data_IF_225138309566
#
_entry.id   IF_225138309566
#
_cell.length_a   1.000
_cell.length_b   1.000
_cell.length_c   1.000
_cell.angle_alpha   90.00
_cell.angle_beta   90.00
_cell.angle_gamma   90.00
#
_symmetry.space_group_name_H-M   'P 1'
#
loop_
_entity.id
_entity.type
_entity.pdbx_description
1 polymer ?
#
# COMPACT_ATOMS: atom_id res chain seq x y z
N UNK A 1 1.58 17.06 -4.17
CA UNK A 1 1.59 15.85 -4.41
C UNK A 1 0.58 14.93 -3.72
N UNK A 2 -0.76 14.83 -3.79
CA UNK A 2 -1.30 13.96 -3.10
C UNK A 2 -0.73 13.20 -2.41
N UNK A 3 -1.21 12.31 -1.47
CA UNK A 3 -1.05 10.93 -0.54
C UNK A 3 -2.29 10.56 0.19
N UNK A 4 -2.44 9.36 -0.72
CA UNK A 4 -4.00 8.35 0.11
C UNK A 4 -3.51 7.29 0.39
N UNK A 5 -4.67 7.14 1.46
CA UNK A 5 -3.82 5.56 1.75
C UNK A 5 -5.47 5.11 2.49
N UNK A 6 -5.59 3.65 1.98
CA UNK A 6 -7.04 3.16 1.92
C UNK A 6 -6.62 2.07 3.08
N UNK A 7 -7.75 1.85 3.90
CA UNK A 7 -7.60 0.84 5.47
C UNK A 7 -9.00 0.30 5.46
N UNK A 8 -9.22 -0.60 6.18
CA UNK A 8 -10.66 -1.22 6.84
C UNK A 8 -10.19 -2.09 7.87
N UNK A 9 -11.49 -2.14 8.72
CA UNK A 9 -11.38 -2.89 10.12
C UNK A 9 -11.88 -4.18 9.68
N UNK A 10 -11.15 -5.32 10.31
CA UNK A 10 -12.10 -6.68 9.92
C UNK A 10 -12.74 -6.77 11.46
N UNK A 11 -14.09 -7.36 11.06
CA UNK A 11 -14.95 -8.29 12.20
C UNK A 11 -15.11 -9.63 11.75
N UNK A 12 -15.42 -10.37 13.14
CA UNK A 12 -15.64 -11.81 13.36
C UNK A 12 -16.62 -12.23 12.77
N UNK A 13 -16.77 -13.44 12.34
CA UNK A 13 -17.42 -14.78 11.11
C UNK A 13 -18.89 -14.74 11.63
N UNK A 14 -19.75 -13.80 12.93
CA UNK A 14 -20.93 -14.15 12.81
C UNK A 14 -22.08 -12.82 13.52
N UNK A 15 -21.32 -12.15 13.29
CA UNK A 15 -22.48 -10.29 13.22
C UNK A 15 -22.29 -9.98 12.23
N UNK A 16 -23.26 -9.26 11.69
CA UNK A 16 -23.14 -8.36 10.31
C UNK A 16 -22.33 -7.34 10.47
N UNK A 17 -21.50 -7.55 10.06
CA UNK A 17 -20.08 -6.57 9.97
C UNK A 17 -20.09 -5.86 8.81
N UNK A 18 -20.18 -4.00 9.25
CA UNK A 18 -19.87 -3.40 8.41
C UNK A 18 -18.24 -2.89 8.17
N UNK A 19 -17.81 -3.09 7.02
CA UNK A 19 -16.39 -2.46 6.60
C UNK A 19 -16.39 -0.49 6.45
N UNK A 20 -15.43 -0.29 6.89
CA UNK A 20 -15.18 1.33 6.46
C UNK A 20 -13.81 1.17 5.68
N UNK A 21 -14.00 1.60 4.05
CA UNK A 21 -13.19 2.30 3.84
C UNK A 21 -12.98 3.25 3.48
N UNK A 22 -11.68 4.12 3.75
CA UNK A 22 -10.94 5.42 3.91
C UNK A 22 -10.09 5.59 3.17
N UNK A 23 -10.50 6.86 2.40
CA UNK A 23 -8.91 7.17 1.70
C UNK A 23 -8.53 8.58 2.29
N UNK A 24 -7.50 8.78 2.94
CA UNK A 24 -7.08 9.95 3.78
C UNK A 24 -6.36 10.69 3.22
N UNK A 25 -5.93 11.86 3.08
CA UNK A 25 -5.13 12.68 2.49
C UNK A 25 -3.70 13.17 3.84
N UNK A 26 -3.05 12.82 3.73
CA UNK A 26 -1.79 12.36 4.60
C UNK A 26 -1.44 14.35 4.41
N UNK A 27 -1.57 15.08 3.67
CA UNK A 27 -1.18 16.43 3.56
C UNK A 27 -2.08 16.84 4.34
N UNK A 28 -3.31 17.15 3.90
CA UNK A 28 -4.38 17.52 4.69
C UNK A 28 -5.05 17.01 5.93
N UNK A 29 -4.56 15.94 6.48
CA UNK A 29 -5.11 15.31 7.31
C UNK A 29 -6.61 15.21 7.62
N UNK A 30 -7.68 15.00 6.27
CA UNK A 30 -8.43 15.38 5.90
C UNK A 30 -8.65 13.52 5.28
N UNK A 31 -9.82 12.76 5.49
CA UNK A 31 -10.44 12.00 5.29
C UNK A 31 -11.48 12.16 3.93
N UNK A 32 -10.90 12.27 2.79
CA UNK A 32 -11.54 12.28 1.51
C UNK A 32 -12.63 11.54 1.15
N UNK A 33 -13.14 10.09 1.28
CA UNK A 33 -13.60 9.39 1.04
C UNK A 33 -13.72 8.26 2.24
N UNK A 34 -15.08 8.50 2.28
CA UNK A 34 -15.64 7.11 3.07
C UNK A 34 -16.85 6.24 2.55
N UNK A 35 -16.66 5.13 2.75
CA UNK A 35 -17.53 4.19 1.81
C UNK A 35 -17.80 2.56 2.93
N UNK A 36 -18.89 2.64 3.16
CA UNK A 36 -19.32 1.52 3.94
C UNK A 36 -19.50 0.20 2.78
N UNK A 37 -19.00 -0.72 3.30
CA UNK A 37 -19.57 -2.17 3.06
C UNK A 37 -19.48 -3.11 3.67
N UNK A 38 -20.63 -3.72 3.24
CA UNK A 38 -20.98 -5.57 4.01
C UNK A 38 -20.18 -5.92 4.35
N UNK A 39 -20.15 -6.87 5.24
CA UNK A 39 -18.86 -7.68 5.39
C UNK A 39 -18.41 -8.75 4.37
N UNK A 40 -19.15 -9.07 3.38
CA UNK A 40 -19.13 -10.25 1.81
C UNK A 40 -18.10 -9.39 0.82
N UNK A 41 -18.77 -8.09 0.70
CA UNK A 41 -17.28 -7.43 0.09
C UNK A 41 -15.69 -7.53 -0.02
N UNK A 42 -15.34 -8.47 -1.55
CA UNK A 42 -13.62 -8.16 -1.05
C UNK A 42 -13.07 -6.75 -1.20
N UNK A 43 -12.32 -6.27 -0.12
CA UNK A 43 -11.70 -5.13 0.42
C UNK A 43 -10.97 -4.45 -1.21
N UNK A 44 -10.40 -5.43 -2.25
CA UNK A 44 -9.81 -4.88 -3.43
C UNK A 44 -10.90 -4.27 -4.33
N UNK A 45 -12.06 -5.10 -4.64
CA UNK A 45 -13.70 -3.79 -5.00
C UNK A 45 -13.18 -2.24 -4.98
N UNK A 46 -13.00 -1.94 -3.74
CA UNK A 46 -12.85 -0.26 -3.18
C UNK A 46 -11.81 0.10 -4.16
N UNK A 47 -10.81 -0.27 -4.40
CA UNK A 47 -9.98 0.66 -5.21
C UNK A 47 -10.56 0.81 -6.45
N UNK A 48 -11.58 0.36 -7.08
CA UNK A 48 -12.35 0.66 -8.69
C UNK A 48 -13.20 1.89 -8.40
N UNK A 49 -13.52 2.14 -7.45
CA UNK A 49 -14.26 3.29 -7.10
C UNK A 49 -13.60 4.49 -6.68
N UNK A 50 -12.05 4.79 -6.93
CA UNK A 50 -11.03 5.64 -6.38
C UNK A 50 -10.85 6.50 -7.52
N UNK A 51 -11.10 7.72 -7.58
CA UNK A 51 -10.65 8.41 -9.04
C UNK A 51 -8.82 8.69 -8.72
N UNK A 52 -8.73 8.67 -9.67
CA UNK A 52 -7.08 8.07 -9.38
C UNK A 52 -6.68 9.79 -10.08
N UNK A 53 -5.57 10.13 -9.21
CA UNK A 53 -5.06 11.60 -9.35
C UNK A 53 -3.29 11.39 -9.48
N UNK A 54 -3.01 11.95 -11.18
CA UNK A 54 -1.50 12.22 -11.37
C UNK A 54 -0.75 12.33 -10.23
N UNK A 55 0.23 11.91 -10.37
CA UNK A 55 1.02 12.27 -9.06
C UNK A 55 1.10 11.99 -8.02
N UNK A 56 -0.44 11.11 -7.38
CA UNK A 56 -0.45 10.77 -6.59
C UNK A 56 0.32 9.58 -6.09
N UNK A 57 0.35 9.60 -4.78
CA UNK A 57 0.92 8.16 -4.17
C UNK A 57 0.13 7.31 -3.37
N UNK A 58 -0.65 6.22 -3.69
CA UNK A 58 -1.19 5.44 -3.08
C UNK A 58 -0.68 4.32 -2.22
N UNK A 59 -0.95 4.11 -0.78
CA UNK A 59 -0.32 3.51 0.04
C UNK A 59 -1.31 2.29 0.67
N UNK A 60 -0.68 0.96 -0.13
CA UNK A 60 -1.75 0.05 0.26
C UNK A 60 -1.26 -1.09 1.43
N UNK A 61 -2.25 -1.92 1.90
CA UNK A 61 -1.63 -3.18 2.57
C UNK A 61 -1.18 -3.99 1.66
N UNK A 62 -0.44 -4.91 1.81
CA UNK A 62 -0.64 -6.68 0.79
C UNK A 62 -1.91 -6.95 0.84
N UNK A 63 -2.93 -6.34 1.37
CA UNK A 63 -3.98 -7.98 1.27
C UNK A 63 -4.65 -6.88 0.13
N UNK A 64 -4.26 -5.68 -0.56
CA UNK A 64 -4.78 -4.77 -1.37
C UNK A 64 -4.35 -5.37 -3.08
N UNK A 65 -3.02 -6.30 -2.95
CA UNK A 65 -2.36 -6.70 -4.17
C UNK A 65 -3.09 -7.15 -5.59
N UNK A 66 -3.04 -6.31 -6.71
CA UNK A 66 -3.74 -6.80 -7.74
C UNK A 66 -2.77 -5.72 -8.35
N UNK A 67 -2.18 -6.51 -9.94
CA UNK A 67 -1.25 -5.90 -10.71
C UNK A 67 -2.44 -5.20 -11.74
N UNK A 68 -3.85 -5.99 -11.74
CA UNK A 68 -4.62 -4.77 -12.39
C UNK A 68 -5.15 -3.56 -12.74
N UNK A 69 -5.09 -3.36 -10.79
CA UNK A 69 -4.80 -1.97 -10.21
C UNK A 69 -3.69 -1.36 -10.06
N UNK A 70 -2.68 -1.97 -9.99
CA UNK A 70 -1.44 -1.24 -10.25
C UNK A 70 -1.03 -0.38 -11.50
N UNK A 71 -1.79 -1.24 -12.92
CA UNK A 71 -1.57 -1.00 -13.98
C UNK A 71 -2.48 0.46 -14.11
N UNK A 72 -3.81 0.04 -13.39
CA UNK A 72 -4.55 1.32 -13.77
C UNK A 72 -3.85 2.70 -13.03
N UNK A 73 -3.26 2.07 -11.73
CA UNK A 73 -2.59 3.40 -10.80
C UNK A 73 -1.57 3.87 -11.82
N UNK A 74 -0.66 2.83 -12.52
CA UNK A 74 0.12 3.63 -13.39
C UNK A 74 -0.13 4.57 -14.58
N UNK A 75 -1.18 3.33 -15.39
CA UNK A 75 -1.69 4.47 -16.29
C UNK A 75 -2.35 6.10 -16.38
N UNK A 76 -2.83 5.79 -15.03
CA UNK A 76 -3.32 7.42 -14.45
C UNK A 76 -2.22 8.59 -14.41
N UNK A 77 -0.97 7.59 -14.56
CA UNK A 77 0.66 8.79 -13.85
C UNK A 77 0.97 9.00 -12.20
N UNK A 78 -0.10 8.35 -11.60
CA UNK A 78 -0.15 8.43 -10.21
C UNK A 78 1.25 6.52 -9.70
N UNK A 79 1.48 6.97 -8.65
CA UNK A 79 2.36 5.56 -7.86
C UNK A 79 1.51 5.18 -6.83
N UNK A 80 2.05 3.84 -6.46
CA UNK A 80 1.80 3.39 -5.33
C UNK A 80 2.93 2.45 -4.87
N UNK A 81 2.55 2.37 -3.43
CA UNK A 81 3.92 1.41 -2.25
C UNK A 81 2.85 1.33 -1.64
N UNK A 82 2.91 -0.34 -1.74
CA UNK A 82 3.24 -1.62 -1.03
C UNK A 82 3.65 -2.72 -0.43
N UNK A 83 3.22 -3.23 0.21
CA UNK A 83 4.28 -4.53 0.90
C UNK A 83 4.20 -5.63 0.17
N UNK A 84 5.50 -6.28 -0.26
CA UNK A 84 5.38 -7.40 -1.07
C UNK A 84 5.29 -8.57 0.22
N UNK A 85 4.47 -9.29 -1.01
CA UNK A 85 3.88 -10.75 -0.37
C UNK A 85 5.48 -11.86 -0.87
N UNK A 86 6.00 -13.11 0.38
CA UNK A 86 6.75 -13.86 0.86
C UNK A 86 6.89 -14.44 -0.86
N UNK A 87 5.75 -14.90 -1.18
CA UNK A 87 5.66 -15.92 -2.52
C UNK A 87 5.53 -15.61 -3.60
N UNK A 88 6.06 -14.02 -3.82
CA UNK A 88 5.82 -13.19 -4.90
C UNK A 88 7.22 -14.22 -5.72
N UNK A 89 6.82 -14.85 -7.26
CA UNK A 89 7.81 -15.00 -8.04
C UNK A 89 8.25 -13.29 -8.98
N UNK A 90 9.81 -12.84 -9.06
CA UNK A 90 10.37 -12.06 -9.46
C UNK A 90 11.60 -12.58 -10.43
N UNK A 91 11.58 -11.67 -11.79
CA UNK A 91 13.08 -12.02 -12.08
C UNK A 91 13.70 -10.39 -11.60
N UNK A 92 14.95 -10.63 -11.12
CA UNK A 92 15.97 -9.14 -10.50
C UNK A 92 16.34 -8.39 -12.04
N UNK A 93 16.57 -7.43 -12.37
CA UNK A 93 16.69 -6.82 -13.32
C UNK A 93 17.97 -5.56 -13.04
N UNK A 94 17.85 -5.25 -11.61
CA UNK A 94 19.32 -4.22 -11.22
C UNK A 94 19.33 -4.32 -10.27
N UNK A 95 20.60 -3.96 -9.58
CA UNK A 95 20.16 -3.72 -8.30
C UNK A 95 21.15 -2.10 -8.00
N UNK A 96 20.54 -1.10 -7.26
CA UNK A 96 20.90 0.04 -6.97
C UNK A 96 21.77 -0.07 -5.77
N UNK A 97 23.29 0.75 -6.18
CA UNK A 97 23.87 1.13 -4.49
C UNK A 97 22.78 0.69 -3.37
N UNK A 98 23.21 0.92 -2.55
CA UNK A 98 22.73 1.16 -1.06
C UNK A 98 23.71 1.64 -0.12
N UNK A 99 23.24 2.56 1.14
CA UNK A 99 23.76 2.44 2.24
C UNK A 99 23.18 1.69 3.40
N UNK A 100 23.65 0.88 3.45
CA UNK A 100 23.30 -0.12 4.32
C UNK A 100 23.00 0.41 6.08
N UNK A 101 23.57 1.80 6.68
CA UNK A 101 23.11 1.91 7.59
C UNK A 101 22.10 3.19 7.94
N UNK A 102 21.15 3.25 6.45
CA UNK A 102 20.44 3.84 6.71
C UNK A 102 18.97 2.88 6.90
N UNK A 103 19.07 1.53 7.18
CA UNK A 103 18.61 0.50 7.14
C UNK A 103 17.78 -0.06 5.93
N UNK A 104 18.23 0.67 4.48
CA UNK A 104 17.94 0.18 3.45
C UNK A 104 18.39 -0.72 3.10
N UNK A 105 18.15 -2.60 2.80
CA UNK A 105 19.18 -3.41 2.79
C UNK A 105 19.20 -4.05 1.46
N UNK A 106 18.19 -3.42 0.36
CA UNK A 106 18.01 -3.46 -0.93
C UNK A 106 17.49 -2.52 -1.79
N UNK A 107 17.75 -2.17 -2.93
CA UNK A 107 17.21 -1.21 -3.82
C UNK A 107 16.90 -1.85 -5.48
N UNK A 108 16.37 -2.84 -5.70
CA UNK A 108 16.24 -3.20 -6.92
C UNK A 108 15.32 -2.87 -7.82
N UNK A 109 15.71 -3.00 -9.11
CA UNK A 109 14.76 -2.86 -10.59
C UNK A 109 13.90 -4.37 -10.48
N UNK A 110 13.05 -4.78 -10.83
CA UNK A 110 12.43 -6.52 -10.55
C UNK A 110 11.02 -6.26 -12.11
N UNK A 111 10.73 -7.85 -12.13
CA UNK A 111 9.75 -7.72 -13.16
C UNK A 111 9.29 -9.09 -12.78
N UNK A 112 7.96 -9.19 -12.40
CA UNK A 112 7.29 -10.17 -12.46
C UNK A 112 7.03 -11.40 -13.15
N UNK A 113 7.50 -12.34 -12.51
CA UNK A 113 7.24 -13.83 -13.92
C UNK A 113 6.08 -14.54 -13.87
N UNK A 114 5.18 -14.32 -12.98
CA UNK A 114 4.17 -15.30 -13.19
C UNK A 114 3.14 -14.54 -14.22
N UNK A 115 2.43 -15.35 -14.30
CA UNK A 115 1.54 -15.42 -15.59
C UNK A 115 0.77 -14.06 -14.85
N UNK A 116 -0.11 -14.11 -14.05
CA UNK A 116 -1.03 -12.94 -13.74
C UNK A 116 -0.52 -11.68 -13.39
N UNK A 117 0.56 -11.38 -12.65
CA UNK A 117 1.19 -10.29 -12.74
C UNK A 117 1.95 -9.67 -13.62
N UNK A 118 2.55 -10.61 -14.67
CA UNK A 118 3.11 -10.38 -16.18
C UNK A 118 2.18 -9.92 -17.11
N UNK A 119 1.04 -10.40 -17.04
CA UNK A 119 0.08 -10.32 -17.88
C UNK A 119 -0.54 -8.88 -17.61
N UNK A 120 -1.18 -8.46 -16.64
CA UNK A 120 -1.69 -7.23 -16.05
C UNK A 120 -0.61 -5.95 -15.90
N UNK A 121 0.67 -6.26 -15.09
CA UNK A 121 1.59 -5.63 -15.39
C UNK A 121 3.42 -5.73 -16.03
N UNK A 122 2.91 -5.34 -17.21
CA UNK A 122 4.42 -6.08 -17.80
C UNK A 122 5.25 -5.26 -17.66
N UNK A 123 5.29 -3.91 -16.73
CA UNK A 123 6.46 -2.87 -16.85
C UNK A 123 7.37 -3.22 -15.63
N UNK A 124 8.19 -2.94 -15.78
CA UNK A 124 9.21 -2.75 -14.18
C UNK A 124 8.13 -2.71 -12.61
N UNK A 125 9.23 -2.86 -11.89
CA UNK A 125 8.43 -2.69 -10.67
C UNK A 125 9.66 -2.40 -9.58
N UNK A 126 9.95 -1.75 -8.37
CA UNK A 126 11.22 -1.50 -7.51
C UNK A 126 10.42 -2.09 -6.16
N UNK A 127 11.28 -2.81 -5.87
CA UNK A 127 11.65 -3.65 -5.36
C UNK A 127 12.34 -2.88 -3.92
N UNK A 128 12.10 -2.71 -2.66
CA UNK A 128 13.12 -2.06 -1.70
C UNK A 128 12.44 -2.80 -0.49
N UNK A 129 13.85 -3.29 0.17
CA UNK A 129 14.41 -4.17 1.56
C UNK A 129 14.73 -3.08 2.65
N UNK A 130 13.82 -2.84 3.39
CA UNK A 130 14.07 -1.98 4.94
C UNK A 130 13.77 -2.67 6.10
N UNK A 131 14.82 -2.32 7.09
CA UNK A 131 14.94 -2.99 8.37
C UNK A 131 14.80 -1.95 9.25
N UNK A 132 13.75 -1.86 9.95
CA UNK A 132 13.27 -0.62 11.04
C UNK A 132 14.31 -1.07 12.19
N UNK A 133 15.01 0.03 12.44
CA UNK A 133 16.31 0.11 12.96
C UNK A 133 15.75 0.13 14.88
N UNK A 134 14.59 0.84 14.76
CA UNK A 134 13.66 0.85 16.11
C UNK A 134 12.93 -0.51 16.66
N UNK A 135 12.48 -0.91 15.34
CA UNK A 135 11.32 -2.08 15.83
C UNK A 135 11.52 -3.50 15.41
N UNK A 136 12.75 -3.66 15.01
CA UNK A 136 13.91 -4.59 14.47
C UNK A 136 12.83 -5.55 13.24
N UNK A 137 11.93 -4.35 12.75
CA UNK A 137 11.37 -5.28 11.28
C UNK A 137 11.89 -5.46 10.07
N UNK A 138 11.75 -6.61 9.26
CA UNK A 138 12.05 -6.35 7.98
C UNK A 138 10.93 -6.32 7.32
N UNK A 139 11.16 -5.19 6.26
CA UNK A 139 9.73 -4.65 5.56
C UNK A 139 9.88 -4.87 4.10
N UNK A 140 9.98 -5.31 3.23
CA UNK A 140 10.06 -5.48 1.69
C UNK A 140 8.37 -4.74 0.76
N UNK A 141 8.90 -3.89 0.46
CA UNK A 141 8.07 -2.70 -0.56
C UNK A 141 8.53 -2.91 -1.87
N UNK A 142 7.02 -2.92 -2.76
CA UNK A 142 6.75 -2.78 -3.99
C UNK A 142 6.18 -1.65 -4.55
N UNK A 143 6.73 -0.71 -5.60
CA UNK A 143 6.33 0.55 -6.33
C UNK A 143 6.67 0.78 -7.53
N UNK A 144 5.95 1.51 -8.28
CA UNK A 144 6.46 1.98 -9.25
C UNK A 144 7.12 3.18 -9.65
N UNK A 145 7.48 4.02 -8.26
CA UNK A 145 8.06 5.13 -8.20
C UNK A 145 9.72 4.51 -8.46
N UNK A 146 10.18 5.20 -9.45
CA UNK A 146 11.42 5.64 -9.61
C UNK A 146 12.35 6.41 -9.04
N UNK A 147 11.57 7.71 -8.82
CA UNK A 147 12.35 9.13 -8.59
C UNK A 147 12.47 9.50 -7.11
N UNK A 148 11.51 8.92 -6.13
CA UNK A 148 11.90 9.40 -4.61
C UNK A 148 13.16 7.83 -4.17
N UNK A 149 14.32 8.28 -3.48
CA UNK A 149 14.74 7.61 -2.64
C UNK A 149 14.37 6.60 -1.89
N UNK A 150 15.03 4.94 -1.89
CA UNK A 150 14.42 4.21 -0.97
C UNK A 150 14.01 4.19 0.28
N UNK A 151 14.52 5.45 0.99
CA UNK A 151 14.76 5.85 2.32
C UNK A 151 13.08 6.50 2.63
N UNK A 152 13.06 7.99 1.14
CA UNK A 152 11.69 8.11 1.61
C UNK A 152 10.52 7.26 1.16
N UNK A 153 10.46 6.26 0.28
CA UNK A 153 9.61 5.01 0.06
C UNK A 153 9.17 4.23 1.18
N UNK A 154 10.38 4.22 2.14
CA UNK A 154 9.93 3.39 3.07
C UNK A 154 9.35 4.42 4.43
N UNK A 155 9.63 6.03 4.69
CA UNK A 155 8.83 6.95 5.06
C UNK A 155 7.67 7.10 4.43
N UNK A 156 6.95 7.17 3.37
CA UNK A 156 5.92 7.43 3.02
C UNK A 156 4.98 5.79 3.65
N UNK A 157 5.48 4.53 3.34
CA UNK A 157 4.73 3.44 3.84
C UNK A 157 4.34 3.52 5.53
N UNK A 158 5.55 4.32 6.03
CA UNK A 158 5.21 4.63 7.81
C UNK A 158 3.87 5.43 7.98
N UNK A 159 3.65 6.26 7.13
CA UNK A 159 2.66 6.64 7.12
C UNK A 159 0.94 6.03 7.59
N UNK A 160 1.33 4.65 6.53
CA UNK A 160 -0.15 4.12 6.74
C UNK A 160 -0.35 3.36 8.16
N UNK A 161 0.57 3.40 9.25
CA UNK A 161 0.25 3.09 10.91
C UNK A 161 -0.66 4.76 11.11
N UNK A 162 -0.72 6.16 10.65
CA UNK A 162 -1.46 7.36 11.51
C UNK A 162 -2.81 6.52 11.02
N UNK A 163 -2.74 5.56 10.01
CA UNK A 163 -4.42 5.61 9.90
C UNK A 163 -5.10 4.19 10.97
N UNK A 164 -4.40 3.34 11.11
CA UNK A 164 -4.58 2.55 12.34
C UNK A 164 -4.68 2.91 13.56
N UNK A 165 -3.78 3.98 13.71
CA UNK A 165 -4.08 4.60 15.18
C UNK A 165 -5.85 5.73 15.43
N UNK A 166 -5.48 6.68 13.94
CA UNK A 166 -7.32 6.56 14.22
C UNK A 166 -7.98 5.90 13.88
N UNK A 167 -7.83 5.00 13.47
CA UNK A 167 -9.21 3.98 13.47
C UNK A 167 -9.30 3.37 15.30
N UNK A 168 -8.27 2.87 15.84
CA UNK A 168 -8.39 3.03 16.82
C UNK A 168 -8.92 3.69 17.99
N UNK A 169 -8.53 4.88 17.88
CA UNK A 169 -8.75 6.27 18.45
C UNK A 169 -10.47 6.18 18.42
N UNK A 170 -10.82 5.89 17.19
CA UNK A 170 -12.44 6.18 16.47
C UNK A 170 -13.19 4.96 17.69
N UNK A 171 -12.25 3.67 17.32
CA UNK A 171 -13.03 2.39 18.29
C UNK A 171 -13.51 3.00 19.77
N UNK A 172 -12.05 3.45 20.26
CA UNK A 172 -12.51 3.68 21.86
C UNK A 172 -13.26 4.78 21.74
N UNK A 173 -13.77 6.20 21.31
CA UNK A 173 -14.25 7.31 21.28
C UNK A 173 -15.72 6.89 20.83
N UNK A 174 -15.86 6.08 19.86
CA UNK A 174 -17.33 5.87 19.46
C UNK A 174 -18.02 4.79 20.35
N UNK A 175 -17.51 4.28 21.08
CA UNK A 175 -17.83 2.95 22.21
C UNK A 175 -18.62 2.03 21.11
N UNK A 176 -18.21 1.42 19.38
CA UNK A 176 -18.57 0.29 18.31
C UNK A 176 -18.26 -0.55 19.79
N UNK A 177 -19.04 -1.06 20.36
CA UNK A 177 -18.79 -2.25 20.45
C UNK A 177 -18.48 -3.50 19.38
N UNK A 178 -17.66 -4.31 20.08
CA UNK A 178 -17.15 -5.72 18.73
C UNK A 178 -17.98 -6.62 19.16
#
# INVERSE_FOLDING_TARGET
>A
LGLRIDWWAPFRKNKGAVKLHTQFDIKTEIHSFVHLSDGLHHDINFLDQVSLEKKAFYIMDKAYISFKRFSRIHDAGAFFVTRLQTNQDYRRIYSNPVDKTTGIMCDQVIRMNNFYPSKFYPDYLRRIKYRDVVGEKRLEFLTNNFELSALEIAALYKYRWRIELFFKWIKQHLKIKS
#
